data_IF_174652022778
#
_entry.id   IF_174652022778
#
_cell.length_a   1.000
_cell.length_b   1.000
_cell.length_c   1.000
_cell.angle_alpha   90.00
_cell.angle_beta   90.00
_cell.angle_gamma   90.00
#
_symmetry.space_group_name_H-M   'P 1'
#
loop_
_entity.id
_entity.type
_entity.pdbx_description
1 polymer ?
#
# COMPACT_ATOMS: atom_id res chain seq x y z
N UNK A 1 -5.05 2.39 -9.87
CA UNK A 1 -4.14 2.83 -8.79
C UNK A 1 -4.07 4.18 -8.21
N UNK A 2 -5.17 4.47 -7.53
CA UNK A 2 -5.44 6.16 -7.07
C UNK A 2 -5.21 6.64 -5.52
N UNK A 3 -4.84 5.09 -5.07
CA UNK A 3 -4.89 5.49 -3.35
C UNK A 3 -3.91 4.11 -3.14
N UNK A 4 -2.70 4.14 -2.47
CA UNK A 4 -1.72 3.50 -1.57
C UNK A 4 -1.71 3.43 -0.32
N UNK A 5 -2.16 2.10 -0.29
CA UNK A 5 -2.46 1.75 1.76
C UNK A 5 -1.81 1.26 2.16
N UNK A 6 -0.74 1.62 3.21
CA UNK A 6 0.44 1.28 3.80
C UNK A 6 -0.32 0.69 5.09
N UNK A 7 -0.03 -0.60 5.07
CA UNK A 7 -0.70 -1.13 6.88
C UNK A 7 0.89 -1.64 6.86
N UNK A 8 1.05 -0.98 8.43
CA UNK A 8 2.19 -1.31 9.14
C UNK A 8 1.67 -2.22 10.98
N UNK A 9 2.47 -3.62 10.71
CA UNK A 9 2.00 -3.92 11.75
C UNK A 9 2.71 -3.50 13.23
N UNK A 10 2.60 -3.09 14.49
CA UNK A 10 2.62 -2.54 15.63
C UNK A 10 2.90 -3.60 16.56
N UNK A 11 4.02 -3.25 17.64
CA UNK A 11 3.34 -3.93 18.83
C UNK A 11 4.12 -3.38 19.80
N UNK A 12 3.58 -3.05 21.00
CA UNK A 12 4.43 -2.66 22.18
C UNK A 12 5.04 -3.84 22.90
N UNK A 13 6.43 -2.51 23.40
CA UNK A 13 7.38 -2.86 23.88
C UNK A 13 6.86 -4.08 25.67
N UNK A 14 5.99 -4.14 26.37
CA UNK A 14 5.09 -4.96 27.08
C UNK A 14 5.00 -6.63 26.30
N UNK A 15 4.34 -6.36 25.23
CA UNK A 15 3.74 -7.68 24.52
C UNK A 15 4.84 -7.97 23.31
N UNK A 16 5.99 -7.40 23.64
CA UNK A 16 7.41 -8.47 22.84
C UNK A 16 7.97 -8.43 24.01
N UNK A 17 7.90 -8.13 25.20
CA UNK A 17 8.86 -8.86 26.68
C UNK A 17 8.05 -9.92 27.07
N UNK A 18 6.76 -10.59 26.47
CA UNK A 18 6.33 -11.61 26.80
C UNK A 18 6.86 -12.35 26.09
N UNK A 19 7.08 -12.44 24.57
CA UNK A 19 7.71 -13.48 23.83
C UNK A 19 9.31 -13.93 24.06
N UNK A 20 9.24 -15.16 25.01
CA UNK A 20 10.46 -15.70 24.55
C UNK A 20 11.65 -15.31 23.66
N UNK A 21 12.68 -15.13 24.09
CA UNK A 21 13.92 -14.56 23.37
C UNK A 21 14.11 -15.35 21.83
N UNK A 22 14.24 -17.18 22.32
CA UNK A 22 14.22 -17.95 21.62
C UNK A 22 13.15 -17.71 20.64
N UNK A 23 12.09 -17.70 20.69
CA UNK A 23 10.56 -17.63 19.83
C UNK A 23 10.99 -16.01 19.26
N UNK A 24 11.20 -15.03 19.19
CA UNK A 24 11.20 -13.76 18.76
C UNK A 24 11.30 -13.94 17.21
N UNK A 25 12.67 -14.65 17.05
CA UNK A 25 12.79 -14.54 15.58
C UNK A 25 12.27 -15.28 14.53
N UNK A 26 11.28 -16.77 15.21
CA UNK A 26 10.22 -17.46 14.33
C UNK A 26 9.45 -16.59 14.60
N UNK A 27 9.09 -16.00 15.38
CA UNK A 27 7.75 -14.55 15.22
C UNK A 27 7.90 -13.84 14.24
N UNK A 28 9.16 -13.15 14.49
CA UNK A 28 8.79 -11.74 13.13
C UNK A 28 9.16 -12.92 11.78
N UNK A 29 9.20 -13.98 11.76
CA UNK A 29 9.67 -14.84 10.24
C UNK A 29 8.13 -14.78 9.99
N UNK A 30 6.88 -15.36 11.39
CA UNK A 30 5.68 -15.77 10.96
C UNK A 30 5.03 -14.66 10.76
N UNK A 31 5.33 -13.24 10.97
CA UNK A 31 4.65 -12.00 10.66
C UNK A 31 4.92 -11.63 9.00
N UNK A 32 6.24 -11.47 9.00
CA UNK A 32 6.59 -11.53 7.42
C UNK A 32 5.90 -12.44 6.41
N UNK A 33 5.84 -13.72 6.70
CA UNK A 33 5.37 -14.67 5.98
C UNK A 33 3.56 -14.25 5.81
N UNK A 34 3.09 -13.88 7.02
CA UNK A 34 1.65 -13.56 6.67
C UNK A 34 1.70 -12.00 5.78
N UNK A 35 2.30 -11.29 6.21
CA UNK A 35 2.04 -10.05 5.41
C UNK A 35 2.49 -10.53 3.89
N UNK A 36 3.50 -11.12 3.30
CA UNK A 36 3.49 -11.77 2.14
C UNK A 36 2.09 -12.39 1.76
N UNK A 37 2.06 -13.24 2.73
CA UNK A 37 0.51 -14.06 2.01
C UNK A 37 -0.70 -13.22 1.93
N UNK A 38 -0.65 -11.99 2.67
CA UNK A 38 -1.78 -11.10 2.50
C UNK A 38 -1.46 -10.40 1.25
N UNK A 39 -0.26 -10.08 0.94
CA UNK A 39 -0.13 -9.18 -0.31
C UNK A 39 -0.71 -10.56 -1.84
N UNK A 40 -0.34 -11.36 -1.46
CA UNK A 40 -0.65 -12.49 -2.63
C UNK A 40 -1.60 -12.76 -2.79
N UNK A 41 -2.72 -13.05 -1.71
CA UNK A 41 -3.88 -12.94 -1.34
C UNK A 41 -4.67 -12.05 -2.37
N UNK A 42 -4.72 -10.84 -2.23
CA UNK A 42 -4.81 -9.41 -2.54
C UNK A 42 -5.36 -9.34 -4.02
N UNK A 43 -4.29 -9.76 -4.70
CA UNK A 43 -3.40 -10.04 -5.93
C UNK A 43 -4.77 -11.03 -6.80
N UNK A 44 -4.59 -12.14 -6.27
CA UNK A 44 -5.53 -12.78 -6.54
C UNK A 44 -7.28 -12.91 -6.43
N UNK A 45 -7.56 -12.00 -5.06
CA UNK A 45 -9.22 -11.56 -5.15
C UNK A 45 -8.90 -10.46 -5.91
N UNK A 46 -8.19 -9.40 -6.01
CA UNK A 46 -8.55 -8.16 -7.06
C UNK A 46 -8.69 -8.59 -8.77
N UNK A 47 -8.12 -9.88 -9.45
CA UNK A 47 -8.45 -10.57 -10.26
C UNK A 47 -9.44 -11.22 -10.17
N UNK A 48 -9.84 -12.17 -9.68
CA UNK A 48 -11.21 -12.38 -8.84
C UNK A 48 -12.60 -11.50 -9.11
N UNK A 49 -12.47 -10.36 -8.18
CA UNK A 49 -13.32 -9.45 -7.98
C UNK A 49 -13.77 -8.82 -9.82
N UNK A 50 -12.80 -8.43 -10.12
CA UNK A 50 -13.18 -8.01 -11.55
C UNK A 50 -13.45 -8.73 -12.32
N UNK A 51 -13.39 -10.11 -12.54
CA UNK A 51 -14.40 -10.97 -13.75
C UNK A 51 -15.34 -11.10 -13.20
N UNK A 52 -15.46 -10.89 -12.12
CA UNK A 52 -17.17 -11.32 -11.48
C UNK A 52 -18.15 -10.05 -11.92
N UNK A 53 -17.64 -9.22 -11.37
CA UNK A 53 -17.86 -7.76 -11.56
C UNK A 53 -18.13 -7.55 -13.02
N UNK A 54 -17.65 -7.55 -13.85
CA UNK A 54 -18.00 -7.76 -15.46
C UNK A 54 -18.65 -8.98 -15.37
N UNK A 55 -18.65 -9.69 -15.26
CA UNK A 55 -19.73 -11.14 -15.80
C UNK A 55 -21.08 -10.12 -14.79
N UNK A 56 -21.46 -9.79 -13.86
CA UNK A 56 -22.66 -8.98 -13.13
C UNK A 56 -23.07 -7.38 -14.19
N UNK A 57 -22.01 -7.35 -15.35
CA UNK A 57 -22.36 -5.91 -16.24
C UNK A 57 -21.18 -4.67 -15.79
N UNK A 58 -20.53 -4.73 -14.68
CA UNK A 58 -19.61 -3.61 -14.00
C UNK A 58 -18.87 -3.48 -15.68
N UNK A 59 -18.77 -2.45 -15.87
CA UNK A 59 -17.55 -1.85 -16.45
C UNK A 59 -16.43 -1.28 -16.30
N UNK A 60 -15.08 -1.78 -16.87
CA UNK A 60 -14.03 -1.14 -15.84
C UNK A 60 -13.10 0.03 -17.10
N UNK A 61 -13.05 0.95 -16.97
CA UNK A 61 -12.40 1.75 -17.72
C UNK A 61 -10.83 1.99 -17.14
N UNK A 62 -9.94 2.00 -17.73
CA UNK A 62 -8.56 2.72 -17.72
C UNK A 62 -8.10 3.96 -17.76
N UNK A 63 -8.04 4.66 -16.99
CA UNK A 63 -7.80 6.13 -16.84
C UNK A 63 -6.10 6.47 -16.78
N UNK A 64 -6.07 7.03 -17.94
CA UNK A 64 -4.17 8.02 -18.24
C UNK A 64 -3.70 8.16 -16.86
N UNK A 65 -3.20 7.56 -16.47
CA UNK A 65 -2.86 7.96 -15.43
C UNK A 65 -1.49 9.12 -14.84
N UNK A 66 -0.43 9.33 -15.89
CA UNK A 66 -0.05 10.60 -16.77
C UNK A 66 -0.70 12.10 -17.24
N UNK A 67 -2.33 11.55 -17.75
CA UNK A 67 -2.99 13.06 -17.88
C UNK A 67 -3.60 13.22 -16.81
N UNK A 68 -3.58 12.62 -15.95
CA UNK A 68 -4.28 12.51 -14.45
C UNK A 68 -3.40 13.33 -13.62
N UNK A 69 -1.91 12.98 -13.53
CA UNK A 69 -1.37 13.53 -12.96
C UNK A 69 -1.17 15.12 -13.24
N UNK A 70 -0.82 15.52 -14.44
CA UNK A 70 -0.82 16.86 -15.06
C UNK A 70 -1.80 17.61 -14.29
N UNK A 71 -3.60 17.31 -14.54
CA UNK A 71 -4.71 17.67 -14.30
C UNK A 71 -4.06 17.96 -12.35
N UNK A 72 -3.36 17.28 -11.66
CA UNK A 72 -3.45 17.49 -10.00
C UNK A 72 -2.28 18.64 -9.60
N UNK A 73 -1.10 18.45 -10.66
CA UNK A 73 -0.66 18.82 -10.60
C UNK A 73 -0.95 20.75 -9.87
N UNK A 74 -1.72 21.52 -10.83
CA UNK A 74 -1.55 22.84 -9.41
C UNK A 74 -2.10 22.76 -8.04
N UNK A 75 -2.96 21.48 -8.13
CA UNK A 75 -3.60 21.34 -6.67
C UNK A 75 -2.39 21.45 -5.72
N UNK A 76 -1.31 20.17 -6.11
CA UNK A 76 0.25 19.88 -5.61
C UNK A 76 0.72 20.93 -4.91
N UNK A 77 0.29 22.01 -6.25
CA UNK A 77 1.65 23.40 -5.43
C UNK A 77 1.03 24.37 -4.62
N UNK A 78 -0.52 24.17 -4.59
CA UNK A 78 -0.99 24.66 -3.19
C UNK A 78 -0.71 24.46 -1.66
N UNK A 79 -0.40 22.95 -1.46
CA UNK A 79 0.54 22.07 -0.83
C UNK A 79 1.70 21.99 -0.06
N UNK A 80 2.52 22.95 -1.45
CA UNK A 80 4.01 22.41 -1.29
C UNK A 80 4.49 22.93 0.27
N UNK A 81 3.98 24.09 0.77
CA UNK A 81 4.30 24.48 1.87
C UNK A 81 4.05 23.53 3.07
N UNK A 82 3.33 22.90 2.97
CA UNK A 82 3.33 21.76 3.93
C UNK A 82 3.98 20.44 3.82
N UNK A 83 4.19 19.94 2.62
CA UNK A 83 5.11 18.96 2.68
C UNK A 83 6.18 19.11 2.70
N UNK A 84 7.31 18.71 2.76
CA UNK A 84 9.33 18.59 3.14
C UNK A 84 9.51 18.15 1.54
N UNK A 85 9.92 19.06 1.24
CA UNK A 85 10.57 18.65 -0.37
C UNK A 85 11.30 17.34 0.06
N UNK A 86 12.21 17.08 0.67
CA UNK A 86 13.16 16.11 0.44
C UNK A 86 11.88 14.22 0.51
N UNK A 87 10.92 14.81 1.03
CA UNK A 87 10.01 13.43 0.75
C UNK A 87 9.29 13.39 -0.36
N UNK A 88 8.96 14.96 -0.75
CA UNK A 88 8.54 14.45 -2.29
C UNK A 88 9.82 13.90 -3.42
N UNK A 89 10.79 14.52 -3.40
CA UNK A 89 11.76 14.16 -4.15
C UNK A 89 12.11 12.28 -3.94
N UNK A 90 12.14 12.31 -2.96
CA UNK A 90 12.20 10.82 -2.52
C UNK A 90 10.88 10.08 -3.33
N UNK A 91 9.67 10.17 -3.47
CA UNK A 91 8.63 9.89 -3.67
C UNK A 91 8.37 9.88 -5.55
N UNK A 92 9.17 11.15 -5.94
CA UNK A 92 9.57 11.20 -7.27
C UNK A 92 10.81 10.45 -7.71
N UNK A 93 11.66 9.84 -6.94
CA UNK A 93 12.54 8.72 -7.53
C UNK A 93 12.17 7.65 -7.35
N UNK A 94 11.25 7.03 -6.70
CA UNK A 94 10.71 6.18 -7.21
C UNK A 94 9.80 5.57 -8.15
N UNK A 95 9.64 6.68 -9.48
CA UNK A 95 8.50 6.69 -10.34
C UNK A 95 9.63 5.68 -11.47
#
# INVERSE_FOLDING_TARGET
>A
NHVFGYMGVFMSDKAWNQIPDDLREDFVEGVKAGAQRQRDYLVEANEAAVKELTELGVEFYEIPIDDMRKLVEPAMEQFSDRMDPAWVDAIEAEK
#
